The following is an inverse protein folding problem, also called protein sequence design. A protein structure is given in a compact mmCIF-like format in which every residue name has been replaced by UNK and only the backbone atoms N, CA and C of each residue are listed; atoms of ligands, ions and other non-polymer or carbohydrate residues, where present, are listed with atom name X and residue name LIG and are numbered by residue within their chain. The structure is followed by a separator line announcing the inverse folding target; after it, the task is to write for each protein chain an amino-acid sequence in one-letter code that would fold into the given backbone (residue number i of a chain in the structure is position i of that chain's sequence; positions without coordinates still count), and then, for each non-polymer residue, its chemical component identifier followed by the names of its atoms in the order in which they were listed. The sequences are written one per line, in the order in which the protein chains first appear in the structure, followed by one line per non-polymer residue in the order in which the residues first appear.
data_IF_434682917542
#
_entry.id   IF_434682917542
#
_cell.length_a   1.000
_cell.length_b   1.000
_cell.length_c   1.000
_cell.angle_alpha   90.00
_cell.angle_beta   90.00
_cell.angle_gamma   90.00
#
_symmetry.space_group_name_H-M   'P 1'
#
loop_
_entity.id
_entity.type
_entity.pdbx_description
1 polymer ?
#
# COMPACT_ATOMS: atom_id res chain seq x y z
N UNK A 1 11.02 -10.98 -1.47
CA UNK A 1 9.91 -10.82 -2.97
C UNK A 1 10.02 -9.83 -3.27
N UNK A 2 10.29 -10.13 -4.92
CA UNK A 2 10.72 -9.27 -5.59
C UNK A 2 9.01 -8.41 -6.12
N UNK A 3 8.98 -7.05 -6.78
CA UNK A 3 7.65 -6.44 -7.32
C UNK A 3 6.68 -7.02 -7.83
N UNK A 4 7.62 -7.92 -8.98
CA UNK A 4 7.11 -8.41 -9.83
C UNK A 4 6.31 -9.63 -9.28
N UNK A 5 6.75 -10.37 -7.95
CA UNK A 5 6.10 -11.73 -7.57
C UNK A 5 5.08 -11.03 -6.89
N UNK A 6 4.92 -9.91 -6.74
CA UNK A 6 3.84 -9.12 -5.58
C UNK A 6 3.03 -8.73 -6.80
N UNK A 7 3.26 -8.47 -7.79
CA UNK A 7 2.02 -7.96 -8.55
C UNK A 7 1.54 -9.17 -9.24
N UNK A 8 1.93 -10.28 -9.34
CA UNK A 8 1.61 -11.77 -9.77
C UNK A 8 0.63 -12.22 -8.54
N UNK A 9 1.06 -11.98 -7.35
CA UNK A 9 0.03 -12.73 -6.26
C UNK A 9 -1.05 -11.98 -6.09
N UNK A 10 -1.41 -10.38 -6.46
CA UNK A 10 -2.47 -9.88 -6.15
C UNK A 10 -3.36 -9.75 -7.79
N UNK A 11 -2.17 -10.14 -8.92
CA UNK A 11 -3.26 -10.89 -9.95
C UNK A 11 -4.08 -12.19 -9.48
N UNK A 12 -3.45 -13.07 -8.67
CA UNK A 12 -3.80 -14.44 -8.45
C UNK A 12 -5.27 -14.21 -7.47
N UNK A 13 -4.81 -13.25 -6.36
CA UNK A 13 -5.91 -12.61 -5.62
C UNK A 13 -7.07 -12.33 -5.96
N UNK A 14 -7.30 -11.48 -7.60
CA UNK A 14 -7.92 -10.77 -8.27
C UNK A 14 -8.61 -11.70 -8.62
N UNK A 15 -8.20 -13.04 -9.35
CA UNK A 15 -8.47 -13.63 -10.45
C UNK A 15 -9.62 -14.72 -9.33
N UNK A 16 -9.09 -14.56 -7.99
CA UNK A 16 -9.97 -15.49 -7.35
C UNK A 16 -10.85 -14.77 -6.98
N UNK A 17 -10.99 -13.21 -6.92
CA UNK A 17 -12.34 -13.12 -6.88
C UNK A 17 -13.30 -12.93 -7.79
N UNK A 18 -12.90 -12.89 -9.10
CA UNK A 18 -13.50 -13.04 -10.26
C UNK A 18 -14.03 -14.12 -10.36
N UNK A 19 -13.72 -15.31 -9.98
CA UNK A 19 -13.85 -16.16 -9.98
C UNK A 19 -15.44 -16.36 -8.75
N UNK A 20 -15.21 -16.13 -7.37
CA UNK A 20 -16.29 -15.99 -6.58
C UNK A 20 -17.57 -15.26 -7.46
N UNK A 21 -17.21 -14.09 -7.71
CA UNK A 21 -18.37 -13.61 -8.29
C UNK A 21 -19.29 -13.97 -9.34
N UNK A 22 -18.45 -14.72 -10.18
CA UNK A 22 -18.76 -15.54 -11.27
C UNK A 22 -20.23 -16.53 -10.54
N UNK A 23 -19.84 -17.45 -10.14
CA UNK A 23 -20.04 -18.81 -8.77
C UNK A 23 -21.23 -17.91 -8.08
N UNK A 24 -21.03 -17.18 -7.27
CA UNK A 24 -22.36 -16.23 -7.14
C UNK A 24 -23.46 -15.95 -7.74
N UNK A 25 -23.23 -15.20 -9.03
CA UNK A 25 -23.70 -15.45 -9.78
C UNK A 25 -24.57 -16.44 -10.67
N UNK A 26 -24.16 -17.52 -10.96
CA UNK A 26 -24.85 -18.74 -11.13
C UNK A 26 -25.87 -19.26 -9.85
N UNK A 27 -25.23 -18.97 -8.42
CA UNK A 27 -25.58 -19.54 -7.59
C UNK A 27 -27.04 -19.00 -7.22
N UNK A 28 -27.05 -17.20 -7.25
CA UNK A 28 -28.29 -16.44 -6.85
C UNK A 28 -29.10 -16.94 -8.13
N UNK A 29 -28.51 -16.73 -9.43
CA UNK A 29 -29.85 -17.40 -10.73
C UNK A 29 -30.31 -19.00 -10.05
N UNK A 30 -29.48 -19.70 -10.09
CA UNK A 30 -30.38 -21.07 -9.38
C UNK A 30 -31.42 -20.67 -8.11
N UNK A 31 -30.84 -19.87 -7.16
CA UNK A 31 -31.98 -19.99 -6.04
C UNK A 31 -32.97 -19.38 -6.76
N UNK A 32 -33.19 -17.88 -7.21
CA UNK A 32 -34.26 -17.66 -7.91
C UNK A 32 -35.28 -18.35 -8.99
N UNK A 33 -34.40 -19.48 -9.50
CA UNK A 33 -35.24 -20.44 -10.58
C UNK A 33 -35.96 -21.62 -9.73
N UNK A 34 -35.13 -21.67 -8.58
CA UNK A 34 -35.90 -23.12 -7.59
C UNK A 34 -37.51 -22.96 -7.06
N UNK A 35 -38.13 -23.41 -8.26
CA UNK A 35 -39.79 -23.32 -8.09
C UNK A 35 -40.19 -24.60 -6.74
N UNK A 36 -39.44 -24.81 -5.52
CA UNK A 36 -39.29 -25.81 -4.48
C UNK A 36 -39.12 -24.38 -3.34
N UNK A 37 -39.25 -23.42 -3.74
CA UNK A 37 -38.96 -22.43 -2.52
C UNK A 37 -40.12 -21.27 -2.40
N UNK A 38 -40.12 -21.25 -1.32
CA UNK A 38 -41.25 -20.15 -1.12
C UNK A 38 -40.33 -18.68 -1.60
N UNK A 39 -41.08 -17.37 -1.64
CA UNK A 39 -40.33 -16.00 -1.52
C UNK A 39 -39.89 -15.97 -0.22
N UNK A 40 -40.20 -16.15 0.98
CA UNK A 40 -39.55 -16.26 2.01
C UNK A 40 -38.20 -16.99 1.85
N UNK A 41 -38.09 -18.59 1.70
CA UNK A 41 -37.07 -19.00 1.82
C UNK A 41 -36.24 -19.07 0.50
N UNK A 42 -36.54 -18.27 -0.75
CA UNK A 42 -35.89 -17.41 -1.69
C UNK A 42 -34.91 -16.24 -1.27
N UNK A 43 -35.43 -15.22 -0.18
CA UNK A 43 -34.82 -14.24 0.06
C UNK A 43 -33.82 -14.73 0.97
N UNK A 44 -34.26 -15.71 2.18
CA UNK A 44 -33.28 -16.14 3.39
C UNK A 44 -31.53 -16.52 2.42
N UNK A 45 -31.98 -17.47 1.31
CA UNK A 45 -30.99 -18.15 0.77
C UNK A 45 -30.49 -16.90 0.22
N UNK A 46 -30.40 -15.86 -1.10
CA UNK A 46 -30.28 -14.99 -1.72
C UNK A 46 -29.68 -13.95 -0.83
N UNK A 47 -29.99 -13.95 0.42
CA UNK A 47 -28.98 -13.15 1.33
C UNK A 47 -28.10 -13.96 2.00
N UNK A 48 -28.31 -15.27 2.38
CA UNK A 48 -26.77 -16.03 2.93
C UNK A 48 -25.74 -16.09 1.76
N UNK A 49 -25.93 -16.30 0.35
CA UNK A 49 -25.22 -16.36 -0.23
C UNK A 49 -24.67 -15.03 -0.63
N UNK A 50 -25.07 -13.85 -0.55
CA UNK A 50 -24.97 -12.22 -0.12
C UNK A 50 -23.74 -12.34 0.30
N UNK A 51 -24.17 -12.77 1.88
CA UNK A 51 -23.32 -12.69 2.99
C UNK A 51 -22.27 -13.31 3.11
N UNK A 52 -22.19 -14.47 2.50
CA UNK A 52 -20.83 -15.79 2.16
C UNK A 52 -19.92 -14.89 1.40
N UNK A 53 -20.45 -14.35 0.11
CA UNK A 53 -19.97 -13.67 -1.37
C UNK A 53 -19.15 -12.60 -0.69
N UNK A 54 -19.68 -11.73 0.11
CA UNK A 54 -19.03 -10.45 1.14
C UNK A 54 -17.87 -10.73 1.62
N UNK A 55 -18.04 -11.92 2.52
CA UNK A 55 -16.79 -12.26 3.67
C UNK A 55 -15.64 -13.06 2.90
N UNK A 56 -16.10 -13.79 1.78
CA UNK A 56 -14.94 -14.69 1.03
C UNK A 56 -14.14 -13.19 0.60
N UNK A 57 -14.59 -12.29 -0.55
CA UNK A 57 -14.36 -11.03 -0.94
C UNK A 57 -13.46 -10.06 -0.03
N UNK A 58 -14.01 -9.70 1.04
CA UNK A 58 -13.34 -9.03 2.16
C UNK A 58 -11.87 -9.64 2.30
N UNK A 59 -11.82 -11.09 2.78
CA UNK A 59 -10.68 -11.93 2.99
C UNK A 59 -9.62 -11.59 2.21
N UNK A 60 -10.03 -11.44 0.74
CA UNK A 60 -9.00 -11.47 -0.20
C UNK A 60 -8.58 -9.98 0.04
N UNK A 61 -9.67 -9.05 -0.31
CA UNK A 61 -8.91 -7.80 -0.24
C UNK A 61 -7.89 -7.41 0.97
N UNK A 62 -8.68 -7.86 2.00
CA UNK A 62 -7.22 -8.24 3.27
C UNK A 62 -6.06 -8.47 3.22
N UNK A 63 -5.73 -9.65 2.39
CA UNK A 63 -4.89 -10.19 1.72
C UNK A 63 -4.13 -9.44 1.25
N UNK A 64 -4.47 -9.17 0.20
CA UNK A 64 -3.90 -7.87 -1.12
C UNK A 64 -3.69 -6.36 -0.02
N UNK A 65 -4.43 -6.19 0.55
CA UNK A 65 -3.53 -5.05 1.23
C UNK A 65 -2.69 -5.45 2.30
N UNK A 66 -2.72 -6.35 3.07
CA UNK A 66 -1.72 -6.95 3.77
C UNK A 66 0.20 -7.10 2.89
N UNK A 67 -0.24 -7.67 1.98
CA UNK A 67 0.30 -8.29 1.09
C UNK A 67 1.39 -6.69 0.74
N UNK A 68 0.87 -5.78 0.09
CA UNK A 68 0.72 -4.19 -0.24
C UNK A 68 1.88 -4.07 0.63
N UNK A 69 1.41 -3.67 2.02
CA UNK A 69 2.16 -3.00 3.02
C UNK A 69 2.54 -3.70 3.79
N UNK A 70 3.10 -4.78 3.73
CA UNK A 70 4.43 -5.68 4.09
C UNK A 70 5.32 -4.97 2.85
N UNK A 71 4.97 -5.48 1.81
CA UNK A 71 6.04 -5.03 1.06
C UNK A 71 6.72 -3.21 1.51
N UNK A 72 5.49 -2.70 1.18
CA UNK A 72 5.92 -1.07 1.38
C UNK A 72 6.48 -0.91 2.47
N UNK A 73 6.40 -1.30 3.43
CA UNK A 73 7.70 -1.24 4.66
C UNK A 73 8.77 -2.31 4.75
N UNK A 74 8.91 -3.05 4.13
CA UNK A 74 10.42 -3.48 3.59
C UNK A 74 10.90 -2.33 2.68
N UNK A 75 10.35 -2.07 1.73
CA UNK A 75 11.48 -0.88 0.95
C UNK A 75 11.97 0.21 2.17
N UNK A 76 10.84 0.90 2.69
CA UNK A 76 10.95 1.72 3.07
C UNK A 76 12.15 1.94 4.60
N UNK A 77 11.55 0.69 4.84
CA UNK A 77 13.05 0.39 6.26
C UNK A 77 14.28 0.24 5.34
N UNK A 78 14.43 -0.41 4.26
CA UNK A 78 15.60 -0.68 3.31
C UNK A 78 16.53 0.90 3.15
N UNK A 79 15.23 1.97 2.63
CA UNK A 79 15.60 3.29 2.16
C UNK A 79 15.44 4.30 3.24
N UNK A 80 14.71 4.54 4.25
CA UNK A 80 14.41 5.32 5.47
C UNK A 80 14.87 4.60 7.35
N UNK A 81 14.81 3.30 7.15
CA UNK A 81 14.98 2.53 8.40
C UNK A 81 16.81 2.71 8.98
N UNK A 82 16.61 2.92 10.32
CA UNK A 82 18.32 2.54 11.12
C UNK A 82 18.35 1.27 10.52
N UNK A 83 19.80 1.16 9.88
CA UNK A 83 20.42 -0.38 9.99
C UNK A 83 20.53 -1.14 10.95
N UNK A 84 19.89 -2.39 11.63
CA UNK A 84 19.62 -2.87 12.60
C UNK A 84 21.43 -2.94 13.68
N UNK A 85 22.71 -2.31 12.76
CA UNK A 85 23.85 -2.51 13.77
C UNK A 85 23.86 -1.30 14.38
N UNK A 86 23.39 -0.09 14.09
CA UNK A 86 23.33 1.65 14.18
C UNK A 86 22.06 1.30 15.18
N UNK A 87 20.82 0.84 15.33
CA UNK A 87 20.13 1.20 16.33
C UNK A 87 20.49 0.26 17.76
N UNK A 88 21.65 0.12 18.11
CA UNK A 88 22.20 -0.38 19.36
C UNK A 88 23.40 0.83 19.94
N UNK A 89 22.93 2.02 19.05
CA UNK A 89 23.78 3.79 19.90
C UNK A 89 22.01 4.33 20.35
N UNK A 90 22.04 4.14 21.46
CA UNK A 90 20.87 5.48 21.95
C UNK A 90 20.86 6.46 21.33
N UNK A 91 22.28 6.84 20.96
CA UNK A 91 22.42 8.50 19.78
C UNK A 91 21.71 8.60 18.91
N UNK A 92 21.91 7.64 18.28
CA UNK A 92 21.64 7.39 16.76
C UNK A 92 20.32 7.25 16.99
N UNK A 93 19.57 6.33 17.80
CA UNK A 93 18.35 6.41 17.61
C UNK A 93 17.09 8.02 18.05
N UNK A 94 17.84 8.50 18.86
CA UNK A 94 17.55 9.59 19.11
C UNK A 94 17.89 10.79 18.27
N UNK A 95 18.73 10.66 17.23
CA UNK A 95 19.01 11.94 16.03
C UNK A 95 17.83 11.14 14.85
N UNK A 96 17.57 9.94 14.99
CA UNK A 96 16.59 9.51 13.89
C UNK A 96 14.97 10.13 14.39
N UNK A 97 14.91 9.86 15.75
CA UNK A 97 13.64 10.33 15.89
C UNK A 97 13.28 12.08 15.67
N UNK A 98 14.39 12.67 16.51
CA UNK A 98 14.72 13.91 16.31
C UNK A 98 14.18 14.51 14.08
N UNK A 99 15.43 13.99 13.38
CA UNK A 99 15.16 14.04 12.52
C UNK A 99 13.95 13.38 11.40
N UNK A 100 13.11 13.12 12.30
CA UNK A 100 11.80 12.24 11.92
C UNK A 100 10.87 13.66 11.99
N UNK A 101 10.81 13.88 13.10
CA UNK A 101 10.22 15.05 13.45
C UNK A 101 10.07 16.42 13.20
N UNK A 102 11.64 16.87 12.73
CA UNK A 102 11.70 17.62 11.63
C UNK A 102 11.41 17.67 11.09
N UNK A 103 11.21 16.64 9.90
CA UNK A 103 10.53 16.24 8.66
C UNK A 103 8.73 16.31 8.64
N UNK A 104 8.68 15.74 9.53
CA UNK A 104 7.03 15.68 9.77
C UNK A 104 6.25 17.42 10.04
N UNK A 105 6.93 17.69 10.18
CA UNK A 105 7.23 19.70 10.46
C UNK A 105 6.67 20.93 8.89
N UNK A 106 7.92 19.76 8.53
CA UNK A 106 7.77 20.36 6.70
C UNK A 106 6.52 20.12 6.18
N UNK A 107 6.04 21.79 5.56
CA UNK A 107 4.95 21.42 4.89
C UNK A 107 4.68 21.92 3.38
N UNK A 108 5.78 23.02 3.48
CA UNK A 108 6.01 23.33 1.91
C UNK A 108 7.18 22.72 1.14
N UNK A 109 7.21 22.15 -0.30
CA UNK A 109 8.39 21.65 -0.56
C UNK A 109 9.48 22.60 -0.80
N UNK A 110 8.98 23.76 -1.08
CA UNK A 110 10.10 24.62 -0.83
C UNK A 110 10.90 24.43 0.35
N UNK A 111 10.40 24.36 1.13
CA UNK A 111 11.33 24.44 2.63
C UNK A 111 11.95 23.27 2.61
N UNK A 112 11.55 22.01 2.39
CA UNK A 112 11.64 20.94 1.98
C UNK A 112 13.18 20.38 1.66
N UNK A 113 12.92 20.80 0.13
CA UNK A 113 14.20 21.15 -0.69
C UNK A 113 15.41 21.73 0.40
N UNK A 114 14.97 22.95 0.86
CA UNK A 114 16.12 23.42 1.44
C UNK A 114 16.95 22.59 2.99
N UNK A 115 15.98 22.15 3.65
CA UNK A 115 16.40 20.80 4.57
C UNK A 115 17.15 19.57 3.93
N UNK A 116 16.59 19.21 2.89
CA UNK A 116 16.92 18.21 2.42
C UNK A 116 18.79 18.64 1.78
N UNK A 117 18.94 19.84 0.80
CA UNK A 117 19.83 20.20 0.19
C UNK A 117 21.15 20.80 1.36
N UNK A 118 20.55 20.81 2.68
CA UNK A 118 21.14 21.07 3.72
C UNK A 118 21.53 20.14 4.01
N UNK A 119 21.19 18.92 4.64
CA UNK A 119 21.33 17.85 4.70
C UNK A 119 22.35 17.13 4.23
N UNK A 120 22.38 16.98 2.84
CA UNK A 120 23.39 16.46 1.57
C UNK A 120 24.40 17.09 2.16
N UNK A 121 24.93 18.22 2.29
CA UNK A 121 26.10 18.92 2.58
C UNK A 121 26.64 18.69 3.56
N UNK A 122 26.07 18.59 5.01
CA UNK A 122 26.60 17.78 6.16
C UNK A 122 26.77 16.20 6.27
N UNK A 123 26.32 15.67 5.08
CA UNK A 123 26.04 14.29 5.22
C UNK A 123 25.42 13.45 6.18
N UNK A 124 24.83 14.42 6.78
CA UNK A 124 23.52 13.90 7.25
C UNK A 124 22.65 13.29 6.48
N UNK A 125 22.88 11.69 6.46
CA UNK A 125 22.12 10.88 6.00
C UNK A 125 20.85 10.38 6.87
N UNK A 126 20.77 11.16 7.98
CA UNK A 126 19.38 10.68 8.92
C UNK A 126 18.38 11.09 8.54
N UNK A 127 18.51 12.69 8.70
CA UNK A 127 17.86 14.05 8.38
C UNK A 127 17.09 13.93 6.66
N UNK A 128 18.50 13.81 6.09
CA UNK A 128 18.21 13.53 4.44
C UNK A 128 17.01 12.43 4.27
N UNK A 129 16.81 11.04 4.55
CA UNK A 129 16.37 10.39 4.62
C UNK A 129 14.95 10.35 4.99
N UNK A 130 14.82 11.21 6.50
CA UNK A 130 13.44 11.42 6.80
C UNK A 130 12.66 12.51 5.99
N UNK A 131 13.58 13.90 5.29
CA UNK A 131 13.13 14.43 4.80
C UNK A 131 12.36 13.72 3.18
N UNK A 132 13.57 12.77 2.77
CA UNK A 132 12.68 12.18 1.76
C UNK A 132 11.39 11.40 1.50
N UNK A 133 11.23 10.27 3.20
CA UNK A 133 10.22 9.68 3.52
C UNK A 133 9.20 10.74 3.26
N UNK A 134 9.39 12.13 4.15
CA UNK A 134 8.05 12.79 4.12
C UNK A 134 7.49 13.48 2.34
N UNK A 135 8.76 13.78 1.52
CA UNK A 135 8.63 13.88 0.37
C UNK A 135 7.98 13.33 -0.87
N UNK A 136 8.05 11.83 -0.17
CA UNK A 136 7.14 10.95 -0.85
C UNK A 136 5.87 10.59 -0.54
N UNK A 137 5.46 11.26 0.81
CA UNK A 137 4.06 11.10 1.45
C UNK A 137 3.60 12.34 0.58
N UNK A 138 4.08 13.66 0.77
CA UNK A 138 3.44 14.96 0.31
C UNK A 138 3.39 15.06 -1.01
N UNK A 139 4.46 14.54 -2.32
CA UNK A 139 4.38 14.19 -3.58
C UNK A 139 5.04 15.13 -3.84
N UNK A 140 6.21 15.43 -3.38
CA UNK A 140 7.32 16.35 -3.83
C UNK A 140 8.22 15.75 -4.79
N UNK A 141 7.92 15.42 -6.00
CA UNK A 141 9.04 15.00 -6.69
C UNK A 141 10.57 15.80 -6.86
N UNK A 142 10.58 17.16 -6.86
CA UNK A 142 12.26 17.75 -6.98
C UNK A 142 13.43 16.83 -5.61
N UNK A 143 12.40 16.47 -4.64
CA UNK A 143 13.64 15.89 -3.68
C UNK A 143 13.80 14.72 -4.06
N UNK A 144 12.72 13.49 -4.56
CA UNK A 144 12.59 12.28 -4.27
C UNK A 144 14.22 12.19 -6.41
N UNK A 145 13.92 13.41 -7.47
CA UNK A 145 14.74 13.07 -8.30
C UNK A 145 16.25 13.73 -7.95
N UNK A 146 16.14 14.42 -6.42
CA UNK A 146 17.22 15.05 -6.02
C UNK A 146 18.36 13.49 -5.48
N UNK A 147 17.66 13.26 -4.48
CA UNK A 147 17.84 11.98 -4.03
C UNK A 147 18.48 10.57 -4.71
N UNK A 148 17.90 10.30 -6.15
CA UNK A 148 18.02 9.69 -6.98
C UNK A 148 19.27 9.79 -7.71
N UNK A 149 19.18 11.11 -8.11
CA UNK A 149 20.48 11.57 -8.70
C UNK A 149 21.92 11.45 -7.98
N UNK A 150 21.72 11.25 -6.40
CA UNK A 150 22.89 11.48 -5.72
C UNK A 150 23.06 9.59 -5.26
N UNK A 151 21.77 9.02 -5.20
CA UNK A 151 22.14 7.59 -4.89
C UNK A 151 21.34 6.72 -6.17
N UNK A 152 21.79 6.52 -7.24
CA UNK A 152 21.41 5.96 -8.69
C UNK A 152 20.67 4.47 -7.58
N UNK A 153 21.46 3.76 -6.86
CA UNK A 153 21.14 2.33 -6.40
C UNK A 153 19.85 2.26 -5.56
N UNK A 154 18.96 3.23 -4.77
CA UNK A 154 17.78 3.97 -4.51
C UNK A 154 16.97 4.29 -5.66
N UNK A 155 17.19 4.38 -6.86
CA UNK A 155 16.34 4.39 -7.37
C UNK A 155 15.12 3.31 -7.92
N UNK A 156 15.49 1.82 -7.91
CA UNK A 156 15.03 0.84 -8.20
C UNK A 156 13.67 1.01 -7.13
N UNK A 157 14.15 0.87 -5.70
CA UNK A 157 13.30 0.68 -4.52
C UNK A 157 12.38 2.09 -3.92
N UNK A 158 12.69 3.37 -4.91
CA UNK A 158 12.04 4.26 -4.70
C UNK A 158 10.71 3.71 -6.04
N UNK A 159 11.39 4.02 -7.42
CA UNK A 159 10.28 3.38 -8.70
C UNK A 159 9.20 2.34 -7.59
N UNK A 160 9.74 0.90 -7.32
CA UNK A 160 8.95 0.16 -6.40
C UNK A 160 7.69 0.52 -5.35
N UNK A 161 8.56 1.55 -4.50
CA UNK A 161 7.62 2.23 -3.29
C UNK A 161 6.45 3.02 -4.10
N UNK A 162 6.96 4.17 -5.18
CA UNK A 162 5.70 4.80 -6.04
C UNK A 162 4.57 3.67 -7.19
N UNK A 163 5.02 2.70 -7.58
CA UNK A 163 4.73 1.28 -8.06
C UNK A 163 3.46 1.22 -6.84
N UNK A 164 3.77 0.75 -5.80
CA UNK A 164 3.03 0.11 -4.80
C UNK A 164 2.00 1.60 -4.05
N UNK A 165 2.26 2.65 -4.59
CA UNK A 165 1.08 3.71 -3.90
C UNK A 165 0.19 3.70 -5.09
N UNK A 166 0.19 4.00 -6.30
CA UNK A 166 -0.49 3.15 -7.12
C UNK A 166 -1.24 2.33 -7.35
N UNK A 167 -0.90 1.11 -6.71
CA UNK A 167 -1.37 -0.43 -6.92
C UNK A 167 -2.55 0.00 -5.20
N UNK A 168 -1.79 0.49 -4.80
CA UNK A 168 -3.35 0.96 -3.10
C UNK A 168 -4.56 1.48 -3.68
N UNK A 169 -3.83 2.53 -4.63
CA UNK A 169 -4.91 3.42 -4.95
C UNK A 169 -6.07 3.04 -5.32
N UNK A 170 -5.65 2.06 -6.82
CA UNK A 170 -6.32 1.37 -7.80
C UNK A 170 -7.27 0.32 -6.66
N UNK A 171 -6.94 -0.36 -5.97
CA UNK A 171 -7.52 -1.05 -4.95
C UNK A 171 -8.69 -0.37 -4.16
N UNK A 172 -8.53 0.57 -3.82
CA UNK A 172 -9.80 1.14 -2.96
C UNK A 172 -10.63 2.05 -4.03
N UNK A 173 -10.34 2.17 -5.29
CA UNK A 173 -11.53 2.51 -6.13
C UNK A 173 -12.19 1.59 -6.73
N UNK A 174 -11.78 -0.05 -6.95
CA UNK A 174 -12.78 -0.94 -6.92
C UNK A 174 -13.30 -1.43 -6.24
N UNK A 175 -12.80 -1.46 -4.79
CA UNK A 175 -13.61 -1.13 -3.29
C UNK A 175 -15.24 -0.73 -3.51
N UNK A 176 -14.99 0.46 -3.95
CA UNK A 176 -16.35 1.90 -3.82
C UNK A 176 -17.63 0.59 -5.01
N UNK A 177 -16.60 0.65 -6.14
CA UNK A 177 -17.60 -0.38 -6.75
C UNK A 177 -18.34 -1.77 -6.45
N UNK A 178 -17.15 -2.53 -5.98
CA UNK A 178 -17.78 -3.79 -4.96
C UNK A 178 -18.64 -3.17 -3.54
N UNK A 179 -18.78 -2.10 -2.83
CA UNK A 179 -19.40 -1.90 -1.96
C UNK A 179 -21.33 -1.50 -1.87
N UNK A 180 -21.19 -0.64 -3.00
CA UNK A 180 -22.11 0.18 -3.66
C UNK A 180 -23.07 -0.63 -4.91
N UNK A 181 -22.10 -1.83 -5.63
CA UNK A 181 -22.84 -1.91 -6.99
C UNK A 181 -23.58 -4.05 -6.36
N UNK A 182 -23.85 -3.96 -5.37
CA UNK A 182 -24.17 -5.45 -4.29
C UNK A 182 -25.85 -4.96 -3.86
#
# INVERSE_FOLDING_TARGET
MSLTQLKSQIEDLRAQGASIQKRSSQTKDSIANDRNLSEQGRQAKLDAERDRTREQLRDLKRKETELINTKKQTLERKLFGLPSVTSSDPAQVLLYRDSQDRAARLARSDEAEQVFAAALRSDDKTLAAAVLARALEAGWPSIINAYISENPSAGEDLKDLRDLAELQQRSFDRTLTYLWGA
#
